data_IF_212194219585
#
_entry.id   IF_212194219585
#
_cell.length_a   1.000
_cell.length_b   1.000
_cell.length_c   1.000
_cell.angle_alpha   90.00
_cell.angle_beta   90.00
_cell.angle_gamma   90.00
#
_symmetry.space_group_name_H-M   'P 1'
#
loop_
_entity.id
_entity.type
_entity.pdbx_description
1 polymer ?
#
# COMPACT_ATOMS: atom_id res chain seq x y z
N UNK A 1 -61.85 -40.08 -41.98
CA UNK A 1 -61.32 -39.08 -40.77
C UNK A 1 -60.53 -39.51 -40.07
N UNK A 2 -59.58 -39.40 -39.66
CA UNK A 2 -58.59 -39.57 -38.32
C UNK A 2 -57.23 -38.26 -38.32
N UNK A 3 -57.55 -36.90 -37.87
CA UNK A 3 -56.59 -36.66 -37.74
C UNK A 3 -55.72 -36.92 -36.68
N UNK A 4 -54.21 -37.03 -36.76
CA UNK A 4 -53.26 -36.99 -36.03
C UNK A 4 -52.08 -36.43 -36.63
N UNK A 5 -51.88 -35.24 -37.10
CA UNK A 5 -50.37 -34.16 -36.97
C UNK A 5 -50.78 -32.85 -36.29
N UNK A 6 -51.06 -32.51 -34.94
CA UNK A 6 -51.02 -31.55 -34.54
C UNK A 6 -50.49 -31.84 -33.26
N UNK A 7 -49.98 -33.02 -32.55
CA UNK A 7 -50.07 -32.39 -31.32
C UNK A 7 -47.95 -32.62 -31.37
N UNK A 8 -47.75 -32.95 -32.05
CA UNK A 8 -46.17 -33.39 -32.65
C UNK A 8 -45.49 -31.78 -32.31
N UNK A 9 -46.39 -31.12 -33.29
CA UNK A 9 -45.79 -29.47 -33.50
C UNK A 9 -46.06 -28.75 -32.63
N UNK A 10 -46.39 -29.14 -30.95
CA UNK A 10 -46.54 -28.38 -29.89
C UNK A 10 -45.76 -28.13 -29.21
N UNK A 11 -44.91 -29.90 -29.06
CA UNK A 11 -43.85 -29.99 -28.50
C UNK A 11 -42.64 -29.01 -28.13
N UNK A 12 -42.46 -29.52 -29.94
CA UNK A 12 -40.83 -28.78 -30.33
C UNK A 12 -40.98 -27.29 -30.16
N UNK A 13 -42.22 -26.48 -29.95
CA UNK A 13 -42.15 -24.83 -30.11
C UNK A 13 -41.82 -24.77 -28.39
N UNK A 14 -42.47 -25.47 -27.78
CA UNK A 14 -42.12 -25.20 -26.00
C UNK A 14 -40.70 -25.64 -25.79
N UNK A 15 -39.73 -26.47 -26.35
CA UNK A 15 -38.69 -26.90 -26.26
C UNK A 15 -37.63 -25.39 -26.92
N UNK A 16 -38.10 -25.18 -28.19
CA UNK A 16 -37.43 -24.36 -28.58
C UNK A 16 -37.55 -23.09 -28.17
N UNK A 17 -38.53 -22.49 -27.27
CA UNK A 17 -39.16 -21.08 -26.58
C UNK A 17 -37.75 -21.59 -24.78
N UNK A 18 -37.62 -22.38 -24.60
CA UNK A 18 -37.10 -22.43 -23.12
C UNK A 18 -35.25 -22.50 -23.49
N UNK A 19 -35.03 -22.91 -24.80
CA UNK A 19 -33.46 -22.55 -25.20
C UNK A 19 -33.39 -21.37 -25.23
N UNK A 20 -34.13 -20.54 -25.65
CA UNK A 20 -34.28 -18.86 -26.09
C UNK A 20 -34.16 -17.82 -24.60
N UNK A 21 -34.80 -18.41 -23.83
CA UNK A 21 -34.51 -17.96 -22.37
C UNK A 21 -33.49 -18.28 -21.47
N UNK A 22 -32.60 -19.22 -22.10
CA UNK A 22 -31.17 -19.58 -20.97
C UNK A 22 -30.24 -18.81 -21.75
N UNK A 23 -30.23 -17.97 -23.07
CA UNK A 23 -29.10 -17.09 -23.60
C UNK A 23 -29.11 -15.56 -23.36
N UNK A 24 -29.99 -15.59 -22.53
CA UNK A 24 -30.79 -13.65 -21.67
C UNK A 24 -29.23 -13.83 -20.80
N UNK A 25 -28.20 -14.13 -20.69
CA UNK A 25 -26.65 -14.03 -19.66
C UNK A 25 -26.89 -12.54 -20.33
N UNK A 26 -27.68 -11.22 -19.15
CA UNK A 26 -27.61 -9.82 -19.15
C UNK A 26 -26.31 -9.61 -18.71
N UNK A 27 -25.22 -9.74 -19.30
CA UNK A 27 -23.59 -8.88 -19.32
C UNK A 27 -24.14 -7.60 -18.39
N UNK A 28 -24.12 -7.82 -17.19
CA UNK A 28 -24.46 -5.93 -16.54
C UNK A 28 -22.89 -6.02 -16.89
N UNK A 29 -22.00 -5.01 -17.53
CA UNK A 29 -21.29 -4.46 -17.73
C UNK A 29 -20.85 -3.80 -16.31
N UNK A 30 -20.81 -4.46 -14.91
CA UNK A 30 -20.16 -3.94 -14.23
C UNK A 30 -19.08 -3.42 -14.49
N UNK A 31 -19.04 -2.30 -14.43
CA UNK A 31 -17.70 -0.94 -14.10
C UNK A 31 -16.90 -1.67 -13.03
N UNK A 32 -15.94 -2.04 -13.47
CA UNK A 32 -15.38 -2.22 -12.03
C UNK A 32 -15.17 -1.09 -10.87
N UNK A 33 -14.76 -1.28 -9.60
CA UNK A 33 -15.33 -0.43 -8.70
C UNK A 33 -14.18 0.83 -8.92
N UNK A 34 -14.21 1.96 -8.33
CA UNK A 34 -12.91 3.07 -8.33
C UNK A 34 -12.51 3.07 -6.97
N UNK A 35 -11.23 2.81 -6.35
CA UNK A 35 -10.30 2.97 -5.41
C UNK A 35 -11.08 4.31 -4.69
N UNK A 36 -11.08 4.46 -3.61
CA UNK A 36 -11.72 5.87 -2.78
C UNK A 36 -10.09 7.04 -2.57
N UNK A 37 -10.17 7.72 -2.77
CA UNK A 37 -8.77 8.72 -2.31
C UNK A 37 -9.02 8.62 -0.98
N UNK A 38 -7.75 9.01 -0.60
CA UNK A 38 -7.67 9.11 1.05
C UNK A 38 -7.95 10.38 1.60
N UNK A 39 -8.92 10.05 2.81
CA UNK A 39 -8.66 11.00 2.92
C UNK A 39 -7.84 12.53 3.23
N UNK A 40 -7.97 13.80 3.76
CA UNK A 40 -6.97 14.82 3.38
C UNK A 40 -6.42 14.94 4.46
N UNK A 41 -6.72 14.16 5.44
CA UNK A 41 -6.20 14.25 6.95
C UNK A 41 -6.73 12.95 7.67
N UNK A 42 -5.64 12.18 8.44
CA UNK A 42 -5.89 11.47 8.89
C UNK A 42 -5.45 10.77 9.95
N UNK A 43 -5.93 9.69 10.96
CA UNK A 43 -4.78 8.95 11.87
C UNK A 43 -4.74 7.47 12.00
N UNK A 44 -4.09 6.51 11.38
CA UNK A 44 -4.18 5.18 11.56
C UNK A 44 -2.81 4.31 12.47
N UNK A 45 -3.56 3.33 13.02
CA UNK A 45 -2.65 2.59 13.70
C UNK A 45 -2.70 1.51 13.19
N UNK A 46 -1.07 1.06 12.42
CA UNK A 46 -0.85 -0.02 11.84
C UNK A 46 -0.67 -1.03 12.34
N UNK A 47 -0.51 -2.35 12.56
CA UNK A 47 0.38 -3.14 12.29
C UNK A 47 0.90 -4.06 11.38
N UNK A 48 2.34 -3.50 11.59
CA UNK A 48 2.65 -3.96 10.33
C UNK A 48 4.03 -5.40 10.50
N UNK A 49 4.46 -6.44 9.77
CA UNK A 49 4.76 -7.24 9.74
C UNK A 49 5.70 -7.62 8.48
N UNK A 50 7.27 -7.38 8.95
CA UNK A 50 8.62 -7.55 8.08
C UNK A 50 8.74 -9.16 8.40
N UNK A 51 8.56 -10.20 7.41
CA UNK A 51 9.17 -10.97 7.77
C UNK A 51 9.32 -11.93 9.01
N UNK A 52 8.27 -11.59 10.23
CA UNK A 52 8.31 -12.43 11.56
C UNK A 52 9.32 -10.76 12.50
N UNK A 53 9.54 -9.93 11.90
CA UNK A 53 9.72 -8.27 12.53
C UNK A 53 8.69 -7.81 12.89
N UNK A 54 8.13 -7.84 13.90
CA UNK A 54 6.64 -6.96 14.10
C UNK A 54 6.78 -5.94 14.45
N UNK A 55 6.07 -4.68 13.72
CA UNK A 55 5.82 -3.11 14.95
C UNK A 55 4.30 -2.31 14.92
N UNK A 56 4.08 -2.21 15.83
CA UNK A 56 2.78 -0.88 15.41
C UNK A 56 3.36 0.71 14.96
N UNK A 57 2.78 1.06 14.17
CA UNK A 57 2.78 2.06 13.65
C UNK A 57 1.80 3.28 13.84
N UNK A 58 1.98 4.30 14.01
CA UNK A 58 0.78 5.55 14.56
C UNK A 58 1.19 6.71 13.13
N UNK A 59 0.52 6.06 12.05
CA UNK A 59 0.68 7.19 10.78
C UNK A 59 -0.12 8.11 10.82
N UNK A 60 0.14 9.16 10.87
CA UNK A 60 -0.20 10.62 11.09
C UNK A 60 0.13 11.19 9.85
N UNK A 61 -1.21 11.64 8.71
CA UNK A 61 -1.22 12.00 7.21
C UNK A 61 -1.61 13.18 7.12
N UNK A 62 -1.25 14.11 7.02
CA UNK A 62 -1.86 15.64 6.66
C UNK A 62 -1.15 15.95 5.74
N UNK A 63 -2.06 16.21 4.48
CA UNK A 63 -2.07 16.38 2.71
C UNK A 63 -2.03 18.27 2.42
N UNK A 64 -2.95 18.61 3.09
CA UNK A 64 -3.14 20.34 3.34
C UNK A 64 -1.37 20.78 3.56
N UNK A 65 -0.97 20.15 4.70
CA UNK A 65 0.12 20.66 5.21
C UNK A 65 1.36 19.97 4.61
N UNK A 66 1.51 18.82 3.76
CA UNK A 66 2.58 18.52 2.65
C UNK A 66 3.08 17.52 3.98
N UNK A 67 2.82 16.91 5.07
CA UNK A 67 3.60 16.06 5.63
C UNK A 67 3.16 14.81 6.46
N UNK A 68 3.78 13.62 6.04
CA UNK A 68 3.50 12.26 7.05
C UNK A 68 4.01 12.04 8.48
N UNK A 69 3.69 11.53 9.51
CA UNK A 69 4.73 10.75 9.98
C UNK A 69 4.50 9.33 10.42
N UNK A 70 5.05 8.50 10.59
CA UNK A 70 4.68 7.02 11.14
C UNK A 70 5.62 7.43 12.37
N UNK A 71 5.09 7.09 13.32
CA UNK A 71 5.90 6.76 14.93
C UNK A 71 5.72 5.27 15.27
N UNK A 72 6.99 4.84 14.91
CA UNK A 72 7.46 3.16 14.66
C UNK A 72 8.37 2.66 16.00
N UNK A 73 7.20 1.44 16.60
CA UNK A 73 7.33 0.85 17.92
C UNK A 73 7.67 -0.91 17.69
N UNK A 74 8.83 -0.85 17.78
CA UNK A 74 8.69 -2.52 17.31
C UNK A 74 8.76 -3.27 18.84
N UNK A 75 8.21 -4.70 18.90
CA UNK A 75 7.97 -4.93 19.95
C UNK A 75 9.18 -5.11 21.07
N UNK A 76 10.61 -5.11 20.68
CA UNK A 76 11.15 -5.44 22.10
C UNK A 76 12.64 -4.03 21.27
N UNK A 77 11.79 -3.30 20.42
CA UNK A 77 13.18 -2.29 19.78
C UNK A 77 13.00 -0.99 20.27
N UNK A 78 14.07 0.23 19.11
CA UNK A 78 14.14 1.25 20.08
C UNK A 78 12.66 2.31 19.39
N UNK A 79 12.10 3.19 19.89
CA UNK A 79 11.21 3.79 19.18
C UNK A 79 11.91 4.58 18.04
N UNK A 80 11.26 4.64 16.68
CA UNK A 80 11.56 5.21 15.81
C UNK A 80 10.71 6.29 15.00
N UNK A 81 11.18 7.16 14.71
CA UNK A 81 10.22 8.28 14.40
C UNK A 81 10.68 8.25 13.02
N UNK A 82 9.75 8.56 11.65
CA UNK A 82 9.87 8.67 10.24
C UNK A 82 8.89 10.14 9.93
N UNK A 83 9.28 11.16 9.66
CA UNK A 83 8.68 12.20 9.27
C UNK A 83 9.23 12.56 7.93
N UNK A 84 8.14 12.63 7.16
CA UNK A 84 8.01 12.93 5.46
C UNK A 84 7.32 13.94 5.32
N UNK A 85 8.10 14.88 4.39
CA UNK A 85 7.42 16.17 3.80
C UNK A 85 7.48 15.65 2.33
N UNK A 86 6.39 16.52 1.77
CA UNK A 86 5.65 16.51 0.45
C UNK A 86 6.68 17.26 -0.59
N UNK A 87 8.15 17.60 -0.31
CA UNK A 87 9.43 17.77 -1.01
C UNK A 87 10.61 16.57 -1.42
N UNK A 88 10.11 15.30 -1.12
CA UNK A 88 10.27 13.96 -0.71
C UNK A 88 11.84 13.95 0.10
N UNK A 89 12.38 14.92 1.30
CA UNK A 89 13.08 15.00 2.44
C UNK A 89 12.58 13.96 3.75
N UNK A 90 12.67 12.89 3.83
CA UNK A 90 12.30 12.62 5.11
C UNK A 90 13.54 12.01 6.19
N UNK A 91 12.75 12.16 7.23
CA UNK A 91 14.29 11.89 8.84
C UNK A 91 13.73 11.39 9.69
N UNK A 92 14.65 9.92 9.63
CA UNK A 92 14.59 8.98 10.15
C UNK A 92 15.48 9.46 11.60
N UNK A 93 14.69 9.48 12.82
CA UNK A 93 15.20 9.99 14.19
C UNK A 93 14.59 9.04 15.55
N UNK A 94 15.11 9.33 16.52
CA UNK A 94 15.23 8.55 17.79
C UNK A 94 15.24 10.10 19.06
N UNK A 95 14.21 9.76 19.51
CA UNK A 95 14.17 11.07 20.94
C UNK A 95 14.79 10.18 22.20
N UNK A 96 14.56 11.06 23.31
CA UNK A 96 14.47 10.35 25.00
C UNK A 96 13.34 9.39 25.05
N UNK A 97 14.14 8.25 25.76
CA UNK A 97 15.20 7.78 26.42
C UNK A 97 16.14 7.06 26.14
N UNK A 98 16.19 7.31 24.38
CA UNK A 98 16.76 6.49 23.46
C UNK A 98 18.28 7.90 23.38
N UNK A 99 19.43 7.59 22.59
CA UNK A 99 20.79 7.63 22.18
C UNK A 99 20.04 8.70 20.89
N UNK A 100 20.08 9.66 20.69
CA UNK A 100 19.27 10.91 19.28
C UNK A 100 20.31 10.67 18.08
N UNK A 101 19.66 10.11 17.16
CA UNK A 101 20.01 9.77 15.81
C UNK A 101 19.44 10.05 14.66
N UNK A 102 19.84 10.53 13.60
CA UNK A 102 19.16 11.04 12.74
C UNK A 102 19.79 10.69 11.19
N UNK A 103 18.99 10.02 10.54
CA UNK A 103 19.34 10.07 9.10
C UNK A 103 18.44 10.57 8.17
N UNK A 104 19.18 11.23 7.14
CA UNK A 104 18.22 11.76 6.68
C UNK A 104 18.14 11.41 5.01
N UNK A 105 16.82 11.16 4.54
CA UNK A 105 16.37 10.03 3.07
C UNK A 105 15.99 11.01 1.96
N UNK A 106 16.13 11.19 0.63
CA UNK A 106 15.18 11.86 -0.19
C UNK A 106 14.16 10.76 -0.70
N UNK A 107 13.03 10.90 -1.58
CA UNK A 107 12.70 10.24 -2.36
C UNK A 107 11.56 10.88 -3.29
N UNK A 108 12.32 10.78 -4.30
CA UNK A 108 11.41 11.75 -5.33
C UNK A 108 9.86 12.29 -5.61
N UNK A 109 9.16 10.96 -4.91
CA UNK A 109 8.16 10.55 -5.24
C UNK A 109 6.83 11.85 -3.96
N UNK A 110 7.64 12.42 -2.65
CA UNK A 110 7.11 12.64 -1.61
C UNK A 110 6.42 11.49 -1.00
N UNK A 111 5.22 12.43 0.12
CA UNK A 111 4.06 11.90 0.70
C UNK A 111 3.17 11.39 -0.87
N UNK A 112 2.35 9.83 -0.25
CA UNK A 112 1.48 9.72 -1.40
C UNK A 112 0.63 10.76 -1.47
N UNK A 113 -0.31 11.49 -3.04
CA UNK A 113 -1.17 12.00 -2.85
C UNK A 113 -2.45 11.24 -2.10
N UNK A 114 -3.57 12.05 -2.32
CA UNK A 114 -4.99 11.23 -1.90
C UNK A 114 -5.05 10.36 -3.06
N UNK A 115 -5.10 10.59 -4.45
CA UNK A 115 -5.56 9.91 -5.28
C UNK A 115 -4.10 8.81 -5.93
N UNK A 116 -3.22 8.40 -4.83
CA UNK A 116 -2.25 7.51 -5.44
C UNK A 116 -2.95 6.23 -6.03
N UNK A 117 -4.04 6.03 -5.74
CA UNK A 117 -4.43 4.45 -6.42
C UNK A 117 -5.09 4.88 -7.90
N UNK A 118 -5.00 5.78 -8.27
CA UNK A 118 -5.33 6.65 -9.46
C UNK A 118 -4.75 5.65 -10.63
N UNK A 119 -4.99 4.85 -11.33
CA UNK A 119 -4.33 4.21 -13.07
C UNK A 119 -4.11 2.42 -11.89
N UNK A 120 -4.44 1.88 -11.02
CA UNK A 120 -4.66 0.98 -10.30
C UNK A 120 -5.19 -0.71 -10.80
N UNK A 121 -4.77 -1.15 -11.17
CA UNK A 121 -5.53 -2.49 -11.74
C UNK A 121 -6.38 -3.32 -10.31
N UNK A 122 -7.66 -3.36 -10.73
CA UNK A 122 -8.46 -4.37 -9.92
C UNK A 122 -8.39 -6.14 -10.10
N UNK A 123 -7.86 -6.43 -8.87
CA UNK A 123 -7.93 -7.98 -8.99
C UNK A 123 -9.34 -8.53 -8.31
N UNK A 124 -10.35 -7.89 -7.97
CA UNK A 124 -11.34 -8.18 -7.36
C UNK A 124 -11.48 -8.51 -6.40
N UNK A 125 -12.54 -9.00 -5.68
CA UNK A 125 -12.92 -8.71 -4.05
C UNK A 125 -11.96 -10.20 -2.88
N UNK A 126 -11.32 -10.21 -1.77
CA UNK A 126 -10.93 -10.99 -1.23
C UNK A 126 -11.39 -10.88 0.40
N UNK A 127 -11.89 -11.45 0.95
CA UNK A 127 -11.96 -11.70 2.47
C UNK A 127 -11.00 -11.54 3.32
N UNK A 128 -10.37 -10.37 3.98
CA UNK A 128 -9.66 -10.30 4.68
C UNK A 128 -9.62 -9.81 6.28
N UNK A 129 -9.06 -9.82 7.28
CA UNK A 129 -9.58 -9.39 8.41
C UNK A 129 -11.24 -9.43 8.69
N UNK A 130 -12.29 -10.35 8.22
CA UNK A 130 -13.55 -10.61 8.46
C UNK A 130 -14.04 -9.03 7.42
N UNK A 131 -13.22 -8.75 6.75
CA UNK A 131 -14.09 -7.57 5.92
C UNK A 131 -13.91 -8.15 4.64
N UNK A 132 -15.02 -8.00 3.63
CA UNK A 132 -14.81 -8.01 2.16
C UNK A 132 -14.27 -6.95 1.42
N UNK A 133 -13.18 -7.24 0.99
CA UNK A 133 -12.38 -5.92 0.22
C UNK A 133 -12.34 -6.07 -1.16
N UNK A 134 -12.26 -4.80 -1.82
CA UNK A 134 -11.96 -4.67 -3.54
C UNK A 134 -10.50 -4.66 -2.93
N UNK A 135 -9.48 -5.29 -3.72
CA UNK A 135 -8.36 -5.65 -3.98
C UNK A 135 -7.58 -4.65 -5.50
N UNK A 136 -6.95 -3.98 -5.18
CA UNK A 136 -5.89 -2.75 -6.49
C UNK A 136 -4.48 -3.42 -5.97
N UNK A 137 -3.84 -3.37 -7.07
CA UNK A 137 -2.57 -3.38 -7.42
C UNK A 137 -2.14 -2.51 -7.88
N UNK A 138 -0.91 -2.07 -7.63
CA UNK A 138 -0.25 -0.63 -8.09
C UNK A 138 1.15 -0.48 -8.62
N UNK A 139 1.70 -0.79 -10.00
CA UNK A 139 3.00 -0.59 -10.29
C UNK A 139 3.72 -1.77 -9.73
N UNK A 140 3.14 -2.96 -9.85
CA UNK A 140 4.13 -4.08 -9.17
C UNK A 140 4.44 -4.34 -7.99
N UNK A 141 4.31 -3.13 -6.80
CA UNK A 141 4.78 -2.14 -6.24
C UNK A 141 4.09 -2.79 -4.42
N UNK A 142 2.53 -2.38 -4.65
CA UNK A 142 1.75 -2.52 -3.80
C UNK A 142 0.48 -3.44 -4.02
N UNK A 143 -0.07 -4.51 -3.07
CA UNK A 143 -1.54 -4.68 -2.99
C UNK A 143 -2.21 -4.05 -1.74
N UNK A 144 -3.32 -3.34 -2.39
CA UNK A 144 -4.16 -2.33 -1.43
C UNK A 144 -5.41 -2.95 -1.31
N UNK A 145 -5.80 -3.41 0.33
CA UNK A 145 -7.12 -3.91 0.13
C UNK A 145 -8.14 -2.86 0.83
N UNK A 146 -9.37 -2.57 0.09
CA UNK A 146 -10.37 -1.63 0.90
C UNK A 146 -11.66 -2.76 1.05
N UNK A 147 -12.10 -2.23 2.19
CA UNK A 147 -13.19 -2.75 2.31
C UNK A 147 -14.18 -2.07 1.71
N UNK A 148 -15.30 -3.16 1.37
CA UNK A 148 -15.86 -2.51 -0.12
C UNK A 148 -17.38 -1.62 0.35
N UNK A 149 -17.63 -2.15 2.23
CA UNK A 149 -18.42 -1.11 2.45
C UNK A 149 -18.23 0.38 2.95
N UNK A 150 -17.38 -0.04 3.76
CA UNK A 150 -16.60 1.69 4.49
C UNK A 150 -15.46 2.35 3.57
N UNK A 151 -15.05 1.74 2.72
CA UNK A 151 -14.11 2.15 1.28
C UNK A 151 -13.09 2.27 2.38
N UNK A 152 -12.40 1.82 3.73
CA UNK A 152 -11.43 2.18 4.25
C UNK A 152 -10.68 1.13 3.74
N UNK A 153 -9.00 1.56 3.91
CA UNK A 153 -7.89 1.10 4.19
C UNK A 153 -8.03 -0.61 5.34
N UNK A 154 -7.84 -1.84 4.50
CA UNK A 154 -7.66 -2.83 6.05
C UNK A 154 -6.76 -3.29 6.06
N UNK A 155 -5.87 -3.53 4.44
CA UNK A 155 -4.34 -4.25 4.61
C UNK A 155 -3.58 -3.82 3.56
N UNK A 156 -2.13 -3.70 3.79
CA UNK A 156 -1.42 -3.58 2.62
C UNK A 156 -0.74 -4.47 2.66
N UNK A 157 0.49 -4.98 1.23
CA UNK A 157 1.11 -5.52 0.92
C UNK A 157 2.04 -5.51 0.18
N UNK A 158 3.13 -5.02 0.42
CA UNK A 158 4.47 -4.55 -0.36
C UNK A 158 5.33 -5.60 -1.31
N UNK A 159 5.46 -5.36 -2.77
CA UNK A 159 6.06 -6.28 -2.86
C UNK A 159 7.52 -6.85 -2.04
N UNK A 160 8.03 -6.72 -1.34
CA UNK A 160 8.95 -7.01 -0.59
C UNK A 160 8.46 -7.85 0.75
N UNK A 161 7.45 -8.45 0.42
CA UNK A 161 6.48 -9.06 2.04
C UNK A 161 6.22 -8.02 2.88
N UNK A 162 6.43 -7.05 3.02
CA UNK A 162 5.40 -6.35 3.75
C UNK A 162 4.52 -6.17 4.00
N UNK A 163 3.63 -6.83 5.35
CA UNK A 163 2.05 -6.74 5.48
C UNK A 163 1.90 -6.07 6.50
N UNK A 164 0.89 -4.95 5.85
CA UNK A 164 0.24 -3.84 7.01
C UNK A 164 -0.82 -4.04 7.17
N UNK A 165 -1.23 -4.15 8.72
CA UNK A 165 -2.94 -4.73 8.79
C UNK A 165 -3.07 -2.93 8.97
N UNK A 166 -4.28 -2.47 8.89
CA UNK A 166 -5.02 -1.11 9.67
C UNK A 166 -5.75 -1.73 10.66
N UNK A 167 -5.54 -1.04 11.70
CA UNK A 167 -6.05 -1.39 13.35
C UNK A 167 -7.15 -0.55 13.30
N UNK A 168 -7.06 1.05 13.16
CA UNK A 168 -7.72 2.18 13.49
C UNK A 168 -7.54 2.64 12.04
N UNK A 169 -8.82 3.57 11.59
CA UNK A 169 -8.69 4.43 10.30
C UNK A 169 -9.29 5.73 11.27
N UNK A 170 -8.98 6.92 11.56
CA UNK A 170 -9.73 8.22 11.87
C UNK A 170 -9.65 9.01 11.12
N UNK A 171 -10.56 9.63 10.52
CA UNK A 171 -10.59 10.52 9.05
C UNK A 171 -10.77 12.13 10.03
N UNK A 172 -10.29 12.81 9.65
CA UNK A 172 -9.98 14.31 9.80
C UNK A 172 -9.31 14.06 10.82
N UNK A 173 -8.48 13.33 11.69
CA UNK A 173 -7.57 13.15 12.80
C UNK A 173 -6.75 14.15 12.66
N UNK A 174 -5.93 15.13 13.19
CA UNK A 174 -4.74 15.43 13.28
C UNK A 174 -3.86 15.79 14.46
N UNK A 175 -2.37 16.07 14.49
CA UNK A 175 -1.72 15.70 15.48
C UNK A 175 -0.72 17.65 15.05
N UNK A 176 -0.80 17.81 17.00
CA UNK A 176 -0.36 18.96 16.89
C UNK A 176 0.93 19.92 15.95
N UNK A 177 1.03 20.60 15.42
CA UNK A 177 2.10 21.51 14.75
C UNK A 177 3.04 21.38 15.48
N UNK A 178 3.39 21.18 16.93
CA UNK A 178 4.55 21.29 17.80
C UNK A 178 5.42 19.82 17.33
N UNK A 179 5.00 18.92 17.13
CA UNK A 179 4.92 17.39 17.07
C UNK A 179 5.90 17.20 15.30
N UNK A 180 5.56 17.94 14.42
CA UNK A 180 5.73 18.09 13.23
C UNK A 180 7.24 18.19 12.80
N UNK A 181 8.11 18.97 14.15
CA UNK A 181 9.39 19.30 13.84
C UNK A 181 10.28 17.93 14.12
N UNK A 182 11.00 18.37 12.89
CA UNK A 182 12.16 17.40 13.37
C UNK A 182 13.29 18.06 14.07
N UNK A 183 14.02 16.73 14.78
CA UNK A 183 14.78 17.64 15.88
C UNK A 183 16.21 18.63 14.98
N UNK A 184 16.89 19.05 15.99
CA UNK A 184 17.94 19.90 15.48
C UNK A 184 18.93 19.39 14.87
N UNK A 185 19.74 18.30 15.66
CA UNK A 185 20.62 17.55 15.54
C UNK A 185 20.43 16.98 13.92
N UNK A 186 19.07 16.83 13.51
CA UNK A 186 18.90 16.38 11.68
C UNK A 186 19.33 17.06 11.05
N UNK A 187 19.36 18.74 11.27
CA UNK A 187 20.29 19.61 10.66
C UNK A 187 21.91 20.13 10.92
N UNK A 188 22.43 19.46 11.74
CA UNK A 188 24.08 19.06 12.20
C UNK A 188 24.45 18.88 11.09
N UNK A 189 25.77 19.49 10.16
CA UNK A 189 26.53 18.64 9.00
C UNK A 189 26.57 17.08 9.65
N UNK A 190 25.81 16.60 8.62
CA UNK A 190 26.12 15.31 8.41
C UNK A 190 27.57 14.70 8.10
N UNK A 191 28.30 13.94 9.32
CA UNK A 191 29.44 13.03 9.05
C UNK A 191 29.15 12.48 7.12
N UNK A 192 30.04 12.44 6.61
CA UNK A 192 29.97 12.04 5.21
C UNK A 192 29.68 10.51 5.06
N UNK A 193 28.09 10.10 4.97
CA UNK A 193 28.19 8.68 4.75
C UNK A 193 29.63 8.31 3.61
N UNK A 194 30.51 7.17 4.44
CA UNK A 194 31.58 6.89 3.44
C UNK A 194 30.82 6.48 1.84
N UNK A 195 31.25 7.17 1.04
CA UNK A 195 31.50 6.83 -0.34
C UNK A 195 31.65 5.37 -0.77
N UNK A 196 30.90 4.44 -0.93
CA UNK A 196 31.50 3.34 -1.42
C UNK A 196 32.15 3.79 -2.72
N UNK A 197 33.59 3.75 -2.58
CA UNK A 197 34.41 4.02 -3.55
C UNK A 197 34.47 2.32 -4.31
N UNK A 198 33.67 2.79 -5.52
CA UNK A 198 33.63 1.63 -6.50
C UNK A 198 35.22 1.28 -7.28
N UNK A 199 35.84 0.03 -6.06
CA UNK A 199 37.08 -0.10 -6.54
C UNK A 199 37.13 -1.32 -7.64
N UNK A 200 37.18 -1.08 -8.95
CA UNK A 200 37.83 -1.92 -9.82
C UNK A 200 38.74 -1.93 -9.29
N UNK A 201 39.40 -3.01 -9.38
CA UNK A 201 40.07 -4.08 -9.85
C UNK A 201 40.39 -5.44 -8.74
N UNK A 202 40.08 -6.57 -10.07
CA UNK A 202 40.74 -8.06 -9.97
C UNK A 202 41.01 -8.96 -8.64
N UNK A 203 40.65 -9.90 -8.50
CA UNK A 203 41.65 -11.50 -8.23
C UNK A 203 41.19 -11.71 -6.99
N UNK A 204 40.16 -13.33 -7.58
CA UNK A 204 40.59 -14.14 -6.51
C UNK A 204 39.72 -14.27 -4.49
N UNK A 205 39.09 -15.39 -5.00
CA UNK A 205 38.39 -16.49 -3.74
C UNK A 205 37.98 -16.07 -2.59
N UNK A 206 36.90 -16.66 -2.14
CA UNK A 206 36.67 -17.78 -0.83
C UNK A 206 36.15 -16.54 0.12
N UNK A 207 35.21 -16.16 0.96
CA UNK A 207 34.46 -16.86 1.39
C UNK A 207 32.85 -16.86 1.42
N UNK A 208 31.79 -17.78 1.30
CA UNK A 208 30.36 -17.63 1.15
C UNK A 208 30.06 -17.21 3.28
N UNK A 209 28.80 -16.26 3.31
CA UNK A 209 27.76 -16.75 3.48
C UNK A 209 26.99 -14.49 3.64
N UNK A 210 25.45 -15.18 3.57
CA UNK A 210 24.79 -14.14 3.10
C UNK A 210 23.79 -13.50 3.89
N UNK A 211 23.64 -11.84 3.80
CA UNK A 211 22.61 -11.38 4.53
C UNK A 211 22.97 -9.51 4.22
N UNK A 212 22.32 -9.50 2.91
CA UNK A 212 21.74 -8.15 2.13
C UNK A 212 21.21 -8.08 0.95
N UNK A 213 20.05 -8.23 1.06
CA UNK A 213 19.20 -8.26 0.19
C UNK A 213 19.04 -6.00 -0.48
N UNK A 214 19.86 -5.89 -0.85
CA UNK A 214 19.82 -4.46 -1.36
C UNK A 214 19.33 -4.50 -2.98
N UNK A 215 17.96 -5.18 -2.93
CA UNK A 215 17.64 -4.84 -4.68
C UNK A 215 17.70 -3.90 -4.26
N UNK A 216 18.36 -3.34 -5.52
CA UNK A 216 18.32 -1.63 -6.29
C UNK A 216 16.97 -1.87 -6.90
N UNK A 217 15.92 -0.68 -6.54
CA UNK A 217 15.23 0.13 -7.63
C UNK A 217 15.55 1.04 -8.12
N UNK A 218 14.98 0.76 -9.79
CA UNK A 218 15.28 1.68 -10.64
C UNK A 218 14.08 2.73 -10.24
N UNK A 219 14.55 3.74 -10.28
CA UNK A 219 14.35 5.11 -9.61
C UNK A 219 12.73 5.38 -10.68
N UNK A 220 12.65 4.66 -11.53
CA UNK A 220 11.41 4.82 -12.59
C UNK A 220 10.10 4.22 -12.04
N UNK A 221 10.41 3.40 -11.17
CA UNK A 221 8.98 2.60 -10.25
C UNK A 221 8.25 3.23 -9.38
N UNK A 222 9.07 4.30 -8.19
CA UNK A 222 8.57 5.34 -7.57
C UNK A 222 7.98 6.26 -7.97
N UNK A 223 8.17 6.66 -9.52
CA UNK A 223 7.52 8.20 -9.88
C UNK A 223 5.99 7.81 -10.10
N UNK A 224 5.93 6.81 -10.77
CA UNK A 224 4.63 6.40 -10.93
C UNK A 224 2.99 6.23 -9.85
N UNK A 225 3.39 6.56 -8.57
CA UNK A 225 3.04 6.30 -6.92
C UNK A 225 2.33 8.10 -7.20
N UNK A 226 2.71 9.02 -7.87
CA UNK A 226 2.30 10.44 -8.23
C UNK A 226 0.93 10.58 -8.52
#
# INVERSE_FOLDING_TARGET
>A
MASTTTTEQRICFCFGLFFLFLHLSISTTTDNPVPAAWPEQFHSVLFINRSGNLQKTDLWYDWPNGRNFNIIQHQLGVLKYDLEWNNGTSFYYTLDPFNHTCKILHFDVGILRPNWLDGANYLGQQYVDNFLCNVWEKVDFIWYFEDVITKRPVKWIFYSGMIAHVMTFEVGAVLDDAHWQAPVYCFSEAEPEPQMLARKSSFLSLDLEPAAVLGGFRGTLMSDMR
#
